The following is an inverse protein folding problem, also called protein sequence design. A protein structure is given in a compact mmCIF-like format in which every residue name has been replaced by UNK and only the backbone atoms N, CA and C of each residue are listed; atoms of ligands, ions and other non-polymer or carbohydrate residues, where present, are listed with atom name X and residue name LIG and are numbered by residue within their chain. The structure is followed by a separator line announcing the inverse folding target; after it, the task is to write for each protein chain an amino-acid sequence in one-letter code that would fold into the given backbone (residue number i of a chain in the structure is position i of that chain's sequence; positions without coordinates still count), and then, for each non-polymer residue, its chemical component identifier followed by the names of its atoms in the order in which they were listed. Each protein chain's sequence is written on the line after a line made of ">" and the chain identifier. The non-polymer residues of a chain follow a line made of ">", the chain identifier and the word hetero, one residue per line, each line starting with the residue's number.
data_IF_400713737489
#
_entry.id   IF_400713737489
#
_cell.length_a   1.000
_cell.length_b   1.000
_cell.length_c   1.000
_cell.angle_alpha   90.00
_cell.angle_beta   90.00
_cell.angle_gamma   90.00
#
_symmetry.space_group_name_H-M   'P 1'
#
loop_
_entity.id
_entity.type
_entity.pdbx_description
1 polymer ?
#
# COMPACT_ATOMS: atom_id res chain seq x y z
N UNK A 1 -1.97 -5.32 18.90
CA UNK A 1 -1.30 -4.30 18.29
C UNK A 1 -1.68 -4.20 16.40
N UNK A 2 -1.81 -2.73 16.58
CA UNK A 2 -2.70 -2.83 14.75
C UNK A 2 -1.29 -2.51 13.88
N UNK A 3 -1.17 -2.96 12.99
CA UNK A 3 -0.26 -2.88 11.76
C UNK A 3 -0.84 -1.46 11.56
N UNK A 4 0.26 -0.94 11.07
CA UNK A 4 0.48 0.56 10.70
C UNK A 4 0.42 0.56 9.38
N UNK A 5 -0.72 1.49 8.72
CA UNK A 5 -0.18 1.98 7.11
C UNK A 5 -0.34 2.98 6.75
N UNK A 6 0.61 3.00 5.69
CA UNK A 6 0.48 4.60 5.10
C UNK A 6 0.05 4.25 3.77
N UNK A 7 -1.35 4.94 3.68
CA UNK A 7 -2.14 4.54 2.00
C UNK A 7 -1.60 6.01 1.13
N UNK A 8 -1.11 5.67 0.00
CA UNK A 8 -0.75 6.25 -0.66
C UNK A 8 -1.91 6.63 -2.40
N UNK A 9 -2.69 7.20 -1.80
CA UNK A 9 -3.63 7.18 -3.00
C UNK A 9 -4.44 8.83 -3.23
N UNK A 10 -4.92 8.54 -4.49
CA UNK A 10 -5.35 10.52 -4.60
C UNK A 10 -6.60 10.15 -5.10
N UNK A 11 -7.59 9.13 -5.39
CA UNK A 11 -8.47 9.28 -5.88
C UNK A 11 -9.79 8.86 -4.51
N UNK A 12 -10.48 10.12 -3.70
CA UNK A 12 -10.81 10.18 -3.12
C UNK A 12 -11.98 9.01 -2.50
N UNK A 13 -12.45 8.31 -3.63
CA UNK A 13 -13.79 7.51 -3.41
C UNK A 13 -13.05 5.70 -3.30
N UNK A 14 -11.85 5.87 -3.73
CA UNK A 14 -10.69 4.50 -3.51
C UNK A 14 -10.68 4.78 -1.89
N UNK A 15 -9.62 6.08 -1.65
CA UNK A 15 -9.16 5.99 -0.63
C UNK A 15 -10.37 5.69 0.43
N UNK A 16 -11.97 6.07 0.45
CA UNK A 16 -12.82 5.69 1.70
C UNK A 16 -12.85 4.41 1.50
N UNK A 17 -13.19 3.98 0.25
CA UNK A 17 -13.30 2.58 0.05
C UNK A 17 -12.50 1.44 0.48
N UNK A 18 -11.10 1.81 1.09
CA UNK A 18 -10.09 1.57 1.33
C UNK A 18 -10.03 1.50 2.85
N UNK A 19 -10.46 2.29 3.46
CA UNK A 19 -10.21 2.81 4.82
C UNK A 19 -11.61 2.00 4.78
N UNK A 20 -12.70 1.73 4.92
CA UNK A 20 -13.44 1.13 5.28
C UNK A 20 -13.44 -0.52 5.23
N UNK A 21 -12.50 -1.01 4.48
CA UNK A 21 -12.42 -2.22 4.01
C UNK A 21 -11.61 -2.30 5.20
N UNK A 22 -9.97 -1.97 5.27
CA UNK A 22 -9.46 -1.79 6.70
C UNK A 22 -10.21 -2.05 7.92
N UNK A 23 -10.74 -1.33 8.18
CA UNK A 23 -11.91 -1.41 9.51
C UNK A 23 -12.77 -2.30 9.44
N UNK A 24 -13.16 -3.10 8.20
CA UNK A 24 -13.94 -4.11 8.57
C UNK A 24 -13.24 -5.11 8.72
N UNK A 25 -11.91 -5.59 7.66
CA UNK A 25 -11.10 -6.14 8.15
C UNK A 25 -10.44 -6.76 9.57
N UNK A 26 -10.35 -5.78 9.99
CA UNK A 26 -9.62 -5.35 11.94
C UNK A 26 -8.17 -5.62 11.66
N UNK A 27 -7.61 -5.10 12.86
CA UNK A 27 -6.28 -4.87 13.02
C UNK A 27 -4.98 -4.66 12.60
N UNK A 28 -5.67 -3.15 11.92
CA UNK A 28 -4.59 -2.11 10.79
C UNK A 28 -5.18 -0.34 11.24
N UNK A 29 -4.08 0.15 11.10
CA UNK A 29 -4.29 1.71 11.46
C UNK A 29 -3.62 2.28 10.44
N UNK A 30 -4.70 3.15 9.93
CA UNK A 30 -3.93 4.12 8.40
C UNK A 30 -3.15 5.30 9.77
N UNK A 31 -1.80 5.58 9.66
CA UNK A 31 -0.63 6.56 10.11
C UNK A 31 -0.73 7.36 9.00
N UNK A 32 -0.73 7.24 8.11
CA UNK A 32 -0.72 8.26 7.14
C UNK A 32 -1.26 8.20 5.49
N UNK A 33 -1.96 9.40 4.69
CA UNK A 33 -2.06 9.30 3.81
C UNK A 33 -1.45 10.44 3.04
N UNK A 34 -1.25 10.01 1.83
CA UNK A 34 -0.44 10.98 0.80
C UNK A 34 -1.64 10.67 -0.82
N UNK A 35 -1.31 11.74 -1.28
CA UNK A 35 -1.76 11.90 -2.85
C UNK A 35 -0.42 12.67 -4.02
N UNK A 36 0.64 12.72 -3.54
CA UNK A 36 1.50 12.64 -4.48
C UNK A 36 2.54 12.11 -4.15
N UNK A 37 3.50 11.60 -5.17
CA UNK A 37 4.82 11.11 -4.99
C UNK A 37 6.08 11.63 -3.87
N UNK A 38 5.27 12.78 -4.36
CA UNK A 38 6.50 13.91 -3.18
C UNK A 38 6.05 13.59 -1.75
N UNK A 39 4.81 13.74 -1.55
CA UNK A 39 4.29 13.24 -0.58
C UNK A 39 4.61 12.42 0.36
N UNK A 40 4.52 11.19 -0.51
CA UNK A 40 4.63 9.83 -0.04
C UNK A 40 6.06 10.00 0.49
N UNK A 41 7.38 10.20 -0.61
CA UNK A 41 8.93 9.71 -0.23
C UNK A 41 9.01 10.42 0.92
N UNK A 42 8.58 11.51 1.10
CA UNK A 42 8.51 12.87 2.31
C UNK A 42 8.05 12.03 3.52
N UNK A 43 6.72 11.64 3.66
CA UNK A 43 6.74 11.23 4.70
C UNK A 43 7.48 9.68 5.57
N UNK A 44 7.68 8.87 3.86
CA UNK A 44 8.38 7.80 4.29
C UNK A 44 10.05 8.24 4.87
N UNK A 45 10.56 9.29 4.60
CA UNK A 45 11.47 9.73 4.81
C UNK A 45 11.49 10.67 6.58
N UNK A 46 10.54 11.18 6.53
CA UNK A 46 10.22 12.01 7.87
C UNK A 46 9.18 10.63 8.96
N UNK A 47 9.12 9.69 8.38
CA UNK A 47 8.78 8.91 9.14
C UNK A 47 9.43 7.22 9.39
N UNK A 48 11.01 7.01 9.54
CA UNK A 48 11.48 6.12 9.26
C UNK A 48 11.37 5.18 10.58
N UNK A 49 10.48 3.68 10.06
CA UNK A 49 9.90 2.13 10.76
C UNK A 49 8.16 2.68 11.42
N UNK A 50 8.16 4.18 10.73
CA UNK A 50 5.96 4.40 11.76
C UNK A 50 5.25 3.67 10.26
N UNK A 51 5.52 2.84 9.47
CA UNK A 51 4.46 2.18 8.68
C UNK A 51 5.08 0.87 8.38
N UNK A 52 4.35 -0.47 8.73
CA UNK A 52 3.98 -1.74 8.22
C UNK A 52 4.00 -1.60 6.98
N UNK A 53 2.77 -1.73 6.58
CA UNK A 53 2.16 -1.97 5.22
C UNK A 53 2.31 -0.28 4.11
N UNK A 54 2.59 -0.41 3.23
CA UNK A 54 2.20 0.87 2.51
C UNK A 54 1.23 0.09 1.70
N UNK A 55 0.12 0.83 0.85
CA UNK A 55 -1.31 0.41 -0.30
C UNK A 55 -1.06 1.13 -0.87
N UNK A 56 -0.67 1.53 -1.87
CA UNK A 56 0.19 2.01 -3.24
C UNK A 56 -0.44 2.14 -4.62
N UNK A 57 -1.15 3.19 -4.78
CA UNK A 57 -1.65 3.62 -6.24
C UNK A 57 -0.43 3.91 -7.35
N UNK A 58 -0.42 3.09 -8.36
CA UNK A 58 0.54 3.49 -9.58
C UNK A 58 0.33 4.92 -10.13
N UNK A 59 -0.56 5.23 -9.92
CA UNK A 59 -0.88 6.84 -10.97
C UNK A 59 -1.50 7.51 -9.78
N UNK A 60 -0.58 8.48 -9.63
CA UNK A 60 -1.40 9.28 -8.96
C UNK A 60 -1.16 11.06 -9.63
N UNK A 61 -1.19 11.68 -8.66
CA UNK A 61 -1.90 13.14 -8.98
C UNK A 61 -1.04 13.21 -9.51
N UNK A 62 0.01 13.67 -9.01
CA UNK A 62 1.45 13.95 -9.35
C UNK A 62 2.59 13.11 -8.72
N UNK A 63 3.13 12.87 -9.85
CA UNK A 63 4.56 11.85 -9.82
C UNK A 63 3.77 10.10 -10.55
N UNK A 64 4.45 9.06 -9.62
CA UNK A 64 4.54 8.06 -10.04
C UNK A 64 4.61 7.09 -8.82
N UNK A 65 4.11 6.10 -8.57
CA UNK A 65 3.35 4.84 -7.63
C UNK A 65 5.00 3.96 -7.97
N UNK A 66 5.73 3.75 -8.81
CA UNK A 66 6.98 3.21 -9.23
C UNK A 66 7.89 3.92 -7.98
N UNK A 67 8.12 4.98 -8.41
CA UNK A 67 9.01 5.62 -7.55
C UNK A 67 8.55 5.52 -6.68
N UNK A 68 8.15 5.79 -5.85
CA UNK A 68 7.03 5.51 -3.89
C UNK A 68 7.60 3.63 -3.89
N UNK A 69 6.99 2.77 -4.82
CA UNK A 69 7.85 1.43 -4.26
C UNK A 69 9.10 1.63 -4.01
N UNK A 70 10.01 2.12 -4.66
CA UNK A 70 11.63 1.96 -5.12
C UNK A 70 12.05 3.08 -3.67
N UNK A 71 11.16 4.19 -3.31
CA UNK A 71 11.77 4.95 -2.14
C UNK A 71 11.47 3.78 -0.82
N UNK A 72 9.83 3.51 -0.92
CA UNK A 72 9.45 2.49 0.36
C UNK A 72 11.18 1.21 0.44
N UNK A 73 11.00 0.66 -0.64
CA UNK A 73 12.32 -0.49 -0.52
C UNK A 73 13.89 0.34 0.16
N UNK A 74 13.97 1.46 -0.18
CA UNK A 74 15.10 1.72 0.27
C UNK A 74 15.31 2.68 1.24
N UNK A 75 14.39 3.62 1.67
CA UNK A 75 14.46 4.04 2.91
C UNK A 75 13.81 2.91 4.57
N UNK A 76 12.83 2.40 3.95
CA UNK A 76 12.05 1.48 5.27
C UNK A 76 12.12 0.03 4.64
N UNK A 77 11.87 -0.95 6.22
CA UNK A 77 11.76 -2.67 5.09
C UNK A 77 10.16 -2.87 5.58
N UNK A 78 9.48 -1.50 5.26
CA UNK A 78 8.14 -1.45 5.17
C UNK A 78 7.62 -2.42 3.78
N UNK A 79 6.40 -3.35 4.21
CA UNK A 79 5.55 -3.82 2.75
C UNK A 79 4.96 -3.46 2.23
N UNK A 80 5.07 -3.49 0.69
CA UNK A 80 3.97 -2.68 0.10
C UNK A 80 3.37 -3.69 -0.99
N UNK A 81 1.74 -3.45 -0.97
CA UNK A 81 0.46 -3.64 -1.79
C UNK A 81 0.46 -2.98 -2.99
N UNK A 82 0.57 -3.20 -4.19
CA UNK A 82 -0.06 -2.08 -4.99
C UNK A 82 -1.47 -2.70 -5.18
N UNK A 83 -2.15 -1.24 -5.31
CA UNK A 83 -3.79 -1.33 -5.61
C UNK A 83 -4.18 -0.24 -6.43
N UNK A 84 -4.33 -0.94 -7.96
CA UNK A 84 -4.27 -0.01 -9.16
C UNK A 84 -5.27 -0.29 -10.50
N UNK A 85 -5.53 0.79 -11.30
CA UNK A 85 -6.24 0.43 -12.33
C UNK A 85 -5.55 -0.37 -12.99
N UNK A 86 -4.39 -0.18 -13.28
CA UNK A 86 -2.72 -0.35 -14.07
C UNK A 86 -2.32 -1.98 -13.46
N UNK A 87 -3.20 -2.87 -12.97
CA UNK A 87 -2.27 -4.39 -12.51
C UNK A 87 -2.51 -5.34 -14.04
N UNK A 88 -2.04 -5.35 -15.10
CA UNK A 88 -2.04 -5.97 -15.97
C UNK A 88 -1.13 -7.09 -15.35
N UNK A 89 -0.88 -8.29 -15.83
CA UNK A 89 -0.11 -9.22 -15.73
C UNK A 89 1.27 -8.97 -15.99
N UNK A 90 1.94 -7.82 -16.56
CA UNK A 90 3.31 -7.29 -16.81
C UNK A 90 3.72 -6.25 -15.59
N UNK A 91 2.63 -5.61 -15.47
CA UNK A 91 2.41 -4.64 -14.47
C UNK A 91 3.22 -5.46 -13.22
N UNK A 92 2.04 -6.83 -12.58
CA UNK A 92 1.90 -7.28 -11.63
C UNK A 92 3.89 -8.19 -11.17
N UNK A 93 4.23 -8.59 -12.59
CA UNK A 93 5.60 -9.24 -12.67
C UNK A 93 6.54 -7.65 -12.26
N UNK A 94 6.75 -6.67 -12.95
CA UNK A 94 7.32 -5.64 -12.58
C UNK A 94 7.01 -5.22 -11.18
N UNK A 95 6.02 -4.81 -10.66
CA UNK A 95 5.65 -4.31 -9.33
C UNK A 95 6.84 -5.36 -8.03
N UNK A 96 6.31 -6.52 -8.31
CA UNK A 96 6.88 -7.87 -7.89
C UNK A 96 8.34 -8.01 -7.66
N UNK A 97 8.64 -7.63 -9.13
CA UNK A 97 10.50 -7.75 -9.07
C UNK A 97 11.20 -6.28 -8.61
N UNK A 98 10.08 -5.79 -8.39
CA UNK A 98 11.02 -3.97 -7.35
C UNK A 98 10.71 -3.79 -5.90
N UNK A 99 9.42 -5.67 -5.14
CA UNK A 99 9.57 -5.50 -3.82
C UNK A 99 8.40 -5.43 -3.11
N UNK A 100 7.30 -5.05 -4.21
CA UNK A 100 5.84 -5.00 -3.58
C UNK A 100 5.65 -6.75 -3.31
N UNK A 101 4.68 -6.92 -2.10
CA UNK A 101 4.08 -8.46 -2.20
C UNK A 101 2.98 -8.74 -3.11
N UNK A 102 2.44 -7.97 -3.72
CA UNK A 102 1.83 -8.15 -5.25
C UNK A 102 1.07 -6.77 -5.23
N UNK A 103 0.43 -7.21 -6.76
CA UNK A 103 -0.19 -6.10 -7.40
C UNK A 103 -1.43 -6.35 -7.69
N UNK A 104 -2.43 -5.58 -6.99
CA UNK A 104 -4.34 -6.00 -7.25
C UNK A 104 -4.73 -5.10 -7.64
N UNK A 105 -5.82 -5.04 -9.07
CA UNK A 105 -6.63 -4.10 -9.46
C UNK A 105 -7.78 -3.53 -9.10
N UNK A 106 -7.94 -2.19 -8.91
CA UNK A 106 -9.02 -1.64 -8.30
C UNK A 106 -10.12 -2.00 -8.71
N UNK A 107 -10.54 -3.03 -9.43
CA UNK A 107 -11.84 -3.57 -10.18
C UNK A 107 -12.10 -5.17 -9.16
N UNK A 108 -11.00 -5.19 -8.69
CA UNK A 108 -11.00 -6.66 -7.78
C UNK A 108 -10.43 -6.41 -6.06
N UNK A 109 -11.60 -5.49 -5.56
CA UNK A 109 -11.33 -5.20 -3.91
C UNK A 109 -11.45 -6.15 -3.64
N UNK A 110 -12.51 -7.32 -3.98
CA UNK A 110 -12.23 -8.55 -2.89
C UNK A 110 -11.23 -9.48 -2.90
N UNK A 111 -10.21 -9.08 -3.82
CA UNK A 111 -8.50 -9.88 -3.62
C UNK A 111 -7.93 -9.01 -2.79
N UNK A 112 -8.35 -7.79 -2.35
CA UNK A 112 -7.58 -6.70 -1.26
C UNK A 112 -7.90 -7.27 -0.18
N UNK A 113 -9.39 -7.35 -0.19
CA UNK A 113 -9.57 -8.21 0.79
C UNK A 113 -8.55 -9.18 1.71
N UNK A 114 -8.69 -10.53 1.13
CA UNK A 114 -8.11 -11.32 1.25
C UNK A 114 -6.27 -11.25 1.42
N UNK A 115 -6.13 -10.33 0.54
CA UNK A 115 -4.80 -10.22 0.72
C UNK A 115 -4.50 -9.27 2.45
N UNK A 116 -5.46 -8.39 2.37
CA UNK A 116 -5.45 -7.73 3.87
C UNK A 116 -5.21 -8.95 5.48
N UNK A 117 -6.38 -10.39 5.31
CA UNK A 117 -6.82 -10.77 5.80
C UNK A 117 -5.62 -11.66 6.06
N UNK A 118 -4.94 -11.83 4.96
CA UNK A 118 -3.96 -12.88 4.95
C UNK A 118 -2.56 -12.72 5.55
N UNK A 119 -2.17 -11.33 5.11
CA UNK A 119 -1.30 -10.39 5.92
C UNK A 119 -1.46 -10.11 7.58
N UNK A 120 -2.56 -10.12 8.03
CA UNK A 120 -2.50 -9.86 9.19
C UNK A 120 -2.13 -11.24 9.96
N UNK A 121 -2.63 -12.39 9.18
CA UNK A 121 -2.63 -13.47 9.64
C UNK A 121 -0.66 -14.06 9.99
N UNK A 122 0.05 -13.67 8.96
CA UNK A 122 0.96 -13.67 8.71
C UNK A 122 1.78 -12.98 9.93
N UNK A 123 1.36 -11.67 9.74
CA UNK A 123 1.71 -10.78 11.38
C UNK A 123 1.89 -11.45 12.31
N UNK A 124 0.94 -11.75 12.40
CA UNK A 124 0.29 -12.33 13.84
C UNK A 124 1.08 -13.66 13.86
N UNK A 125 1.55 -15.12 13.28
CA UNK A 125 2.60 -15.92 13.44
C UNK A 125 3.60 -15.76 13.61
N UNK A 126 4.05 -14.15 12.92
CA UNK A 126 5.78 -14.10 12.99
C UNK A 126 5.83 -13.26 14.26
N UNK A 127 4.74 -12.57 15.26
CA UNK A 127 4.85 -12.08 16.20
C UNK A 127 4.81 -13.56 17.60
#
# INVERSE_FOLDING_TARGET
>A
MSIRVLLVEDVKATHQLITELIDFVGGFEVVGTCVTESNALAWLHDHPGEADLVILDLMLREGSGFSVLAGAAREQPADVVVFSDFASPAVVRKCRSQGALDAISKSDYRRLRVFLENYRGKVAEAA
#
